data_IF_535283444260
#
_entry.id   IF_535283444260
#
_cell.length_a   1.000
_cell.length_b   1.000
_cell.length_c   1.000
_cell.angle_alpha   90.00
_cell.angle_beta   90.00
_cell.angle_gamma   90.00
#
_symmetry.space_group_name_H-M   'P 1'
#
loop_
_entity.id
_entity.type
_entity.pdbx_description
1 polymer ?
#
# COMPACT_ATOMS: atom_id res chain seq x y z
N UNK A 1 9.93 -40.50 -12.88
CA UNK A 1 8.40 -39.88 -13.43
C UNK A 1 8.42 -38.58 -12.98
N UNK A 2 8.78 -37.62 -13.43
CA UNK A 2 8.32 -36.20 -13.47
C UNK A 2 7.07 -35.92 -13.58
N UNK A 3 5.99 -35.57 -13.07
CA UNK A 3 4.78 -35.18 -13.20
C UNK A 3 5.07 -33.50 -14.04
N UNK A 4 5.16 -33.12 -15.17
CA UNK A 4 4.92 -31.92 -15.47
C UNK A 4 3.17 -31.09 -15.12
N UNK A 5 3.26 -30.15 -14.00
CA UNK A 5 2.24 -29.23 -14.01
C UNK A 5 1.70 -28.68 -15.28
N UNK A 6 1.19 -28.32 -16.37
CA UNK A 6 0.69 -27.62 -16.82
C UNK A 6 0.12 -26.56 -16.10
N UNK A 7 0.51 -25.54 -16.35
CA UNK A 7 0.10 -24.18 -16.06
C UNK A 7 -0.52 -23.27 -17.62
N UNK A 8 -1.84 -23.80 -17.37
CA UNK A 8 -2.82 -23.02 -18.61
C UNK A 8 -2.95 -21.68 -18.03
N UNK A 9 -2.53 -20.75 -18.94
CA UNK A 9 -2.86 -19.60 -18.75
C UNK A 9 -4.37 -18.85 -19.49
N UNK A 10 -5.21 -19.12 -18.94
CA UNK A 10 -5.93 -18.67 -20.13
C UNK A 10 -6.20 -17.33 -20.23
N UNK A 11 -5.20 -16.60 -20.99
CA UNK A 11 -5.43 -15.72 -21.38
C UNK A 11 -6.57 -15.19 -22.50
N UNK A 12 -8.23 -15.48 -21.73
CA UNK A 12 -8.80 -14.30 -22.34
C UNK A 12 -8.47 -12.53 -22.32
N UNK A 13 -7.75 -12.38 -23.08
CA UNK A 13 -7.35 -10.77 -23.19
C UNK A 13 -8.82 -9.67 -23.94
N UNK A 14 -9.88 -9.83 -23.04
CA UNK A 14 -10.32 -8.47 -23.00
C UNK A 14 -9.95 -7.42 -22.03
N UNK A 15 -8.89 -6.66 -22.54
CA UNK A 15 -8.76 -5.61 -22.06
C UNK A 15 -10.30 -4.31 -22.13
N UNK A 16 -11.19 -4.31 -21.57
CA UNK A 16 -12.32 -3.75 -21.75
C UNK A 16 -12.73 -3.47 -20.34
N UNK A 17 -11.49 -2.49 -19.50
CA UNK A 17 -12.05 -1.19 -18.42
C UNK A 17 -12.71 0.19 -19.65
N UNK A 18 -13.88 -0.33 -20.24
CA UNK A 18 -14.25 1.01 -21.05
C UNK A 18 -14.17 2.17 -20.42
N UNK A 19 -13.63 3.05 -20.62
CA UNK A 19 -13.60 4.72 -20.64
C UNK A 19 -14.44 5.06 -20.90
N UNK A 20 -15.83 4.52 -20.41
CA UNK A 20 -17.35 5.29 -20.34
C UNK A 20 -17.37 6.63 -20.00
N UNK A 21 -16.81 8.22 -20.30
CA UNK A 21 -17.34 9.00 -19.72
C UNK A 21 -18.95 9.03 -19.53
N UNK A 22 -19.07 9.32 -18.37
CA UNK A 22 -20.24 9.99 -18.15
C UNK A 22 -21.02 8.85 -17.05
N UNK A 23 -20.43 8.15 -15.56
CA UNK A 23 -21.42 8.13 -14.77
C UNK A 23 -20.48 8.69 -13.70
N UNK A 24 -20.64 9.58 -13.06
CA UNK A 24 -20.38 10.15 -11.88
C UNK A 24 -20.54 9.08 -10.55
N UNK A 25 -20.20 7.79 -11.11
CA UNK A 25 -20.76 7.31 -9.38
C UNK A 25 -19.11 7.47 -8.91
N UNK A 26 -19.07 8.01 -7.59
CA UNK A 26 -17.77 8.49 -6.98
C UNK A 26 -17.38 7.38 -6.13
N UNK A 27 -16.23 6.28 -7.12
CA UNK A 27 -15.61 5.46 -6.88
C UNK A 27 -14.42 5.92 -6.12
N UNK A 28 -14.46 6.71 -5.20
CA UNK A 28 -13.06 6.88 -4.28
C UNK A 28 -12.70 6.05 -3.98
N UNK A 29 -11.35 6.18 -4.05
CA UNK A 29 -10.17 5.65 -4.63
C UNK A 29 -9.88 4.83 -2.78
N UNK A 30 -10.39 5.56 -1.76
CA UNK A 30 -10.07 5.64 -0.20
C UNK A 30 -11.70 5.19 0.16
N UNK A 31 -12.38 4.56 1.54
CA UNK A 31 -12.76 4.48 2.61
C UNK A 31 -12.83 5.08 3.55
N UNK A 32 -12.95 5.62 4.40
CA UNK A 32 -13.12 6.55 5.22
C UNK A 32 -13.46 5.72 6.24
N UNK A 33 -12.12 5.49 7.24
CA UNK A 33 -12.57 4.33 8.51
C UNK A 33 -13.32 5.47 9.77
N UNK A 34 -14.20 5.72 10.11
CA UNK A 34 -14.78 6.28 11.54
C UNK A 34 -14.05 5.90 12.71
N UNK A 35 -13.78 6.51 13.79
CA UNK A 35 -13.49 6.57 14.89
C UNK A 35 -14.33 4.91 15.59
N UNK A 36 -15.57 4.50 15.10
CA UNK A 36 -15.93 3.65 15.99
C UNK A 36 -15.39 1.95 15.38
N UNK A 37 -14.29 1.82 14.12
CA UNK A 37 -13.74 1.12 13.60
C UNK A 37 -12.32 0.89 14.21
N UNK A 38 -12.17 -0.53 14.46
CA UNK A 38 -10.92 -1.21 15.20
C UNK A 38 -9.64 -1.22 14.43
N UNK A 39 -10.28 -0.58 12.83
CA UNK A 39 -8.42 -0.18 11.95
C UNK A 39 -8.37 0.95 12.39
N UNK A 40 -9.74 2.22 12.41
CA UNK A 40 -9.33 3.54 12.50
C UNK A 40 -7.88 3.31 13.88
N UNK A 41 -8.62 3.12 15.36
CA UNK A 41 -7.81 3.23 16.27
C UNK A 41 -6.70 2.00 16.14
N UNK A 42 -6.48 1.38 15.50
CA UNK A 42 -4.94 0.54 15.57
C UNK A 42 -3.97 1.96 14.46
N UNK A 43 -4.33 2.12 13.28
CA UNK A 43 -3.81 3.41 12.83
C UNK A 43 -3.53 4.52 13.56
N UNK A 44 -4.25 4.87 14.05
CA UNK A 44 -4.24 6.17 14.59
C UNK A 44 -3.31 5.84 15.98
N UNK A 45 -3.53 5.07 16.61
CA UNK A 45 -2.38 5.06 17.65
C UNK A 45 -1.22 4.70 17.60
N UNK A 46 -0.97 3.64 16.18
CA UNK A 46 0.39 3.42 15.92
C UNK A 46 1.03 4.56 15.24
N UNK A 47 0.19 5.66 14.76
CA UNK A 47 0.96 6.85 14.11
C UNK A 47 1.28 7.55 15.12
N UNK A 48 0.75 7.93 16.39
CA UNK A 48 0.40 8.44 17.23
C UNK A 48 1.96 8.39 18.12
N UNK A 49 2.35 6.93 18.00
CA UNK A 49 2.79 6.49 19.19
C UNK A 49 4.16 6.68 18.22
N UNK A 50 4.17 6.44 17.04
CA UNK A 50 5.39 7.09 15.93
C UNK A 50 5.87 8.54 16.24
N UNK A 51 4.86 9.48 16.65
CA UNK A 51 5.28 10.59 16.49
C UNK A 51 5.99 11.06 17.82
N UNK A 52 5.49 10.49 18.54
CA UNK A 52 6.50 10.11 19.96
C UNK A 52 6.31 11.11 20.85
N UNK A 53 7.40 12.48 21.29
CA UNK A 53 7.22 13.50 21.93
C UNK A 53 5.73 14.46 21.47
N UNK A 54 5.74 14.54 19.99
CA UNK A 54 5.00 15.32 19.34
C UNK A 54 3.33 15.01 19.42
N UNK A 55 3.18 13.52 19.99
CA UNK A 55 1.92 12.63 20.12
C UNK A 55 1.06 13.55 20.99
N UNK A 56 1.39 14.36 21.91
CA UNK A 56 0.12 15.34 22.64
C UNK A 56 0.07 16.27 21.51
N UNK A 57 0.25 17.43 20.72
CA UNK A 57 0.33 18.14 19.78
C UNK A 57 -0.36 17.54 18.63
N UNK A 58 -0.36 16.35 18.52
CA UNK A 58 -0.87 16.02 16.86
C UNK A 58 -2.26 15.53 16.81
N UNK A 59 -2.77 15.84 16.33
CA UNK A 59 -4.36 15.81 16.13
C UNK A 59 -4.53 15.30 13.98
N UNK A 60 -4.95 13.98 14.77
CA UNK A 60 -5.64 13.09 13.35
C UNK A 60 -6.96 13.33 13.35
N UNK A 61 -6.74 14.01 11.76
CA UNK A 61 -7.51 14.62 10.99
C UNK A 61 -8.89 13.67 10.36
N UNK A 62 -8.10 12.64 9.66
CA UNK A 62 -9.02 11.86 8.87
C UNK A 62 -8.13 10.35 8.88
N UNK A 63 -9.00 9.06 8.52
CA UNK A 63 -7.90 7.79 8.36
C UNK A 63 -9.20 7.14 7.09
N UNK A 64 -8.27 7.00 6.27
CA UNK A 64 -8.42 6.24 4.78
C UNK A 64 -8.21 5.42 4.39
N UNK A 65 -8.93 4.58 4.25
CA UNK A 65 -8.34 2.93 3.79
C UNK A 65 -8.23 2.91 2.05
N UNK A 66 -7.12 2.53 1.24
CA UNK A 66 -7.32 2.33 -0.19
C UNK A 66 -8.66 1.19 -0.23
N UNK A 67 -9.29 1.45 -1.40
CA UNK A 67 -10.28 0.58 -1.75
C UNK A 67 -9.91 -0.29 -2.26
N UNK A 68 -10.02 -2.05 -1.91
CA UNK A 68 -9.82 -3.09 -2.78
C UNK A 68 -11.05 -3.60 -3.97
N UNK A 69 -12.02 -2.69 -4.32
CA UNK A 69 -13.06 -3.03 -5.01
C UNK A 69 -12.38 -2.77 -6.38
N UNK A 70 -11.29 -1.54 -6.51
CA UNK A 70 -10.53 -1.20 -8.09
C UNK A 70 -9.88 -2.31 -8.11
N UNK A 71 -10.02 -2.43 -9.47
CA UNK A 71 -8.93 -3.40 -10.50
C UNK A 71 -7.72 -3.28 -10.40
N UNK A 72 -7.43 -2.47 -9.98
CA UNK A 72 -6.04 -1.92 -10.10
C UNK A 72 -5.41 -1.43 -7.96
N UNK A 73 -6.65 -1.96 -7.68
CA UNK A 73 -6.14 -2.33 -6.09
C UNK A 73 -5.92 -3.67 -5.98
N UNK A 74 -6.99 -4.25 -6.85
CA UNK A 74 -6.41 -6.08 -6.60
C UNK A 74 -5.04 -6.54 -7.12
N UNK A 75 -5.35 -5.57 -8.52
CA UNK A 75 -3.41 -6.14 -9.19
C UNK A 75 -2.49 -5.74 -8.50
N UNK A 76 -2.55 -4.62 -7.70
CA UNK A 76 -1.18 -4.29 -6.96
C UNK A 76 -0.97 -5.31 -5.52
N UNK A 77 -2.22 -5.57 -4.83
CA UNK A 77 -2.25 -6.45 -3.80
C UNK A 77 -1.60 -8.19 -4.74
N UNK A 78 -1.90 -8.48 -5.66
CA UNK A 78 -1.35 -9.40 -6.68
C UNK A 78 -0.23 -9.42 -6.59
N UNK A 79 0.08 -8.32 -7.34
CA UNK A 79 2.15 -8.20 -7.70
C UNK A 79 2.52 -8.15 -6.09
N UNK A 80 2.01 -7.79 -5.07
CA UNK A 80 3.05 -7.54 -3.66
C UNK A 80 3.01 -8.64 -3.29
N UNK A 81 1.78 -9.69 -3.23
CA UNK A 81 2.12 -11.19 -2.87
C UNK A 81 3.47 -11.85 -3.57
N UNK A 82 3.09 -11.56 -4.98
CA UNK A 82 3.86 -12.96 -5.55
C UNK A 82 5.54 -12.25 -5.13
N UNK A 83 5.57 -10.75 -5.32
CA UNK A 83 6.83 -10.24 -4.41
C UNK A 83 7.37 -10.69 -3.58
N UNK A 84 6.72 -10.90 -2.08
CA UNK A 84 6.52 -11.43 -0.95
C UNK A 84 6.65 -12.70 -1.05
N UNK A 85 6.38 -13.56 -1.19
CA UNK A 85 6.57 -15.43 -1.75
C UNK A 85 8.15 -15.05 -2.35
N UNK A 86 8.44 -14.80 -3.56
CA UNK A 86 9.55 -14.58 -3.95
C UNK A 86 10.56 -14.41 -3.13
N UNK A 87 9.97 -12.94 -1.90
CA UNK A 87 11.40 -13.01 -1.07
C UNK A 87 11.17 -13.89 -0.01
N UNK A 88 10.14 -14.67 0.31
CA UNK A 88 10.11 -15.59 1.36
C UNK A 88 11.25 -16.93 1.44
N UNK A 89 11.46 -16.97 -0.41
CA UNK A 89 11.94 -18.17 -0.85
C UNK A 89 13.49 -18.04 -0.84
N UNK A 90 14.07 -16.88 -1.19
CA UNK A 90 15.13 -15.65 -0.90
C UNK A 90 15.57 -15.74 0.38
N UNK A 91 14.91 -15.98 1.29
CA UNK A 91 15.18 -15.03 2.29
C UNK A 91 15.12 -16.10 3.41
N UNK A 92 15.24 -17.90 3.31
CA UNK A 92 15.13 -18.75 4.13
C UNK A 92 13.52 -19.05 5.14
N UNK A 93 12.60 -18.36 4.23
CA UNK A 93 11.15 -19.03 4.99
C UNK A 93 10.57 -17.64 5.58
N UNK A 94 11.12 -16.31 5.28
CA UNK A 94 10.59 -14.87 5.78
C UNK A 94 11.05 -14.02 4.81
N UNK A 95 9.84 -13.36 4.18
CA UNK A 95 9.34 -12.41 3.16
C UNK A 95 10.09 -11.32 4.09
N UNK A 96 10.22 -11.10 5.11
CA UNK A 96 10.63 -10.04 5.47
C UNK A 96 9.79 -8.70 5.53
N UNK A 97 8.42 -8.91 5.69
CA UNK A 97 7.48 -7.98 5.06
C UNK A 97 6.88 -6.90 6.52
N UNK A 98 7.46 -5.60 6.04
CA UNK A 98 7.35 -4.88 7.19
C UNK A 98 6.42 -3.78 6.71
N UNK A 99 5.62 -2.48 7.94
CA UNK A 99 5.35 -1.60 7.66
C UNK A 99 5.92 -0.49 8.18
N UNK A 100 5.54 -0.16 7.06
CA UNK A 100 5.80 1.71 6.85
C UNK A 100 5.49 3.04 6.77
N UNK A 101 5.78 4.09 7.05
CA UNK A 101 5.17 5.36 6.80
C UNK A 101 5.44 6.38 6.47
N UNK A 102 5.03 6.50 4.93
CA UNK A 102 5.36 7.42 3.69
C UNK A 102 4.41 8.68 4.00
N UNK A 103 5.65 10.17 3.88
CA UNK A 103 4.79 11.03 4.10
C UNK A 103 5.29 12.19 2.58
N UNK A 104 4.17 12.51 1.97
CA UNK A 104 4.30 13.12 0.58
C UNK A 104 3.15 14.63 0.67
N UNK A 105 2.84 15.59 -0.37
CA UNK A 105 1.83 16.04 -0.48
C UNK A 105 0.82 15.25 -0.84
N UNK A 106 -0.66 16.36 -0.20
CA UNK A 106 -1.74 15.37 -1.02
C UNK A 106 -1.66 14.61 -2.25
N UNK A 107 -1.38 15.43 -3.16
CA UNK A 107 -1.30 15.52 -4.90
C UNK A 107 -0.50 13.90 -4.76
N UNK A 108 0.71 13.75 -4.21
CA UNK A 108 1.55 12.79 -4.41
C UNK A 108 0.99 12.03 -3.18
N UNK A 109 0.43 11.67 -2.31
CA UNK A 109 -0.32 10.61 -1.84
C UNK A 109 -1.66 9.81 -2.56
N UNK A 110 -2.18 10.93 -3.25
CA UNK A 110 -2.97 10.89 -4.24
C UNK A 110 -2.67 9.75 -5.43
N UNK A 111 -1.78 10.51 -5.92
CA UNK A 111 -1.40 9.67 -6.79
C UNK A 111 -0.77 7.90 -6.79
N UNK A 112 -0.28 7.81 -5.25
CA UNK A 112 0.36 6.72 -5.18
C UNK A 112 -0.89 5.94 -5.00
N UNK A 113 -1.77 6.28 -3.99
CA UNK A 113 -2.94 5.29 -3.76
C UNK A 113 -4.19 4.80 -5.30
N UNK A 114 -3.79 5.82 -6.13
CA UNK A 114 -4.40 5.50 -7.12
C UNK A 114 -3.28 4.43 -8.16
N UNK A 115 -2.18 4.66 -8.20
CA UNK A 115 -1.22 3.90 -9.44
C UNK A 115 -0.33 3.30 -8.92
N UNK A 116 0.37 3.29 -7.10
CA UNK A 116 1.17 2.92 -6.76
C UNK A 116 2.70 3.53 -6.68
N UNK A 117 3.63 3.18 -5.68
CA UNK A 117 4.75 4.12 -5.78
C UNK A 117 5.85 3.69 -7.39
N UNK A 118 6.30 4.96 -8.03
CA UNK A 118 7.03 4.94 -9.19
C UNK A 118 8.40 5.63 -8.59
N UNK A 119 9.13 5.74 -10.45
CA UNK A 119 10.05 6.64 -10.01
C UNK A 119 9.97 8.38 -9.59
N UNK A 120 8.53 8.68 -9.60
CA UNK A 120 8.41 10.14 -8.99
C UNK A 120 8.71 10.56 -7.86
N UNK A 121 8.27 9.45 -7.08
CA UNK A 121 8.86 9.37 -5.80
C UNK A 121 10.30 8.96 -5.31
N UNK A 122 10.87 8.50 -6.40
CA UNK A 122 12.31 8.71 -5.70
C UNK A 122 13.19 9.62 -5.29
N UNK A 123 13.28 10.05 -4.51
CA UNK A 123 14.27 11.21 -3.99
C UNK A 123 15.77 11.30 -4.83
N UNK A 124 16.03 12.11 -5.46
CA UNK A 124 17.21 11.97 -6.26
C UNK A 124 18.48 12.87 -5.69
N UNK A 125 17.99 13.50 -4.43
CA UNK A 125 19.13 13.86 -3.70
C UNK A 125 20.06 12.66 -2.91
N UNK A 126 21.54 12.85 -3.03
CA UNK A 126 22.41 12.40 -1.97
C UNK A 126 21.92 11.59 -0.58
N UNK A 127 21.28 10.92 -0.61
CA UNK A 127 20.98 10.09 1.36
C UNK A 127 21.73 9.60 1.18
N UNK A 128 21.77 8.85 2.60
CA UNK A 128 22.83 8.34 3.28
C UNK A 128 22.48 6.88 3.03
N UNK A 129 21.18 6.81 2.06
CA UNK A 129 20.65 5.48 2.14
C UNK A 129 20.56 4.89 -0.09
N UNK A 130 20.89 5.74 0.07
CA UNK A 130 20.69 5.75 -1.74
C UNK A 130 19.79 6.24 -2.48
N UNK A 131 19.66 6.09 -3.89
CA UNK A 131 18.58 6.70 -4.34
C UNK A 131 17.68 5.55 -4.63
N UNK A 132 16.21 6.20 -4.20
CA UNK A 132 14.70 4.98 -4.28
C UNK A 132 13.65 5.47 -2.94
N UNK A 133 12.82 5.11 -2.90
CA UNK A 133 11.48 5.04 -1.80
C UNK A 133 11.91 5.05 -0.91
N UNK A 134 11.74 5.96 0.36
CA UNK A 134 11.97 5.78 1.66
C UNK A 134 11.03 6.25 2.52
N UNK A 135 10.68 5.26 3.32
CA UNK A 135 9.70 4.76 4.54
C UNK A 135 10.24 4.74 5.79
N UNK A 136 9.66 6.01 6.66
CA UNK A 136 10.28 5.56 8.19
C UNK A 136 9.09 4.33 8.86
N UNK A 137 10.39 4.00 9.55
CA UNK A 137 9.75 2.70 10.20
C UNK A 137 8.91 2.74 11.11
N UNK A 138 7.67 1.77 10.56
CA UNK A 138 6.57 2.07 11.90
C UNK A 138 7.08 0.96 13.68
N UNK A 139 7.25 2.00 14.11
CA UNK A 139 7.62 0.97 15.87
C UNK A 139 6.01 0.90 16.50
N UNK A 140 4.94 0.88 15.87
CA UNK A 140 3.70 0.07 16.88
C UNK A 140 3.70 -1.28 16.60
N UNK A 141 3.60 -1.74 17.77
CA UNK A 141 3.69 -3.45 17.95
C UNK A 141 1.97 -4.03 17.08
N UNK A 142 1.64 -4.03 16.43
CA UNK A 142 -0.05 -4.96 16.34
C UNK A 142 0.22 -5.89 17.13
N UNK A 143 -0.63 -6.04 18.18
CA UNK A 143 -1.19 -7.39 19.29
C UNK A 143 -1.70 -8.12 18.12
N UNK A 144 -1.08 -9.31 17.76
CA UNK A 144 -2.10 -10.26 16.97
C UNK A 144 -2.61 -10.66 17.41
#
# INVERSE_FOLDING_TARGET
MMMAAQVEIVDNGEIIDSLSPHTSGDYSSTILLREENHEYDVVKNCFLSGMGRHAAETTVVSVHKTSAQRITSKAKLAASNVFAEAMKRKNGGDANVRYGWYSGSKEEIERIVSYGFSNSEVEKDDRSHGVGVHFLHNTCSLAA
#
